data_IF_899605164198
#
_entry.id   IF_899605164198
#
_cell.length_a   1.000
_cell.length_b   1.000
_cell.length_c   1.000
_cell.angle_alpha   90.00
_cell.angle_beta   90.00
_cell.angle_gamma   90.00
#
_symmetry.space_group_name_H-M   'P 1'
#
loop_
_entity.id
_entity.type
_entity.pdbx_description
1 polymer ?
#
# COMPACT_ATOMS: atom_id res chain seq x y z
N UNK A 1 -1.62 57.24 -47.74
CA UNK A 1 -1.61 56.59 -48.64
C UNK A 1 -3.06 55.47 -48.42
N UNK A 2 -4.14 55.90 -49.00
CA UNK A 2 -5.10 55.08 -49.17
C UNK A 2 -5.43 53.63 -48.26
N UNK A 3 -6.61 54.03 -46.74
CA UNK A 3 -8.04 54.00 -47.23
C UNK A 3 -8.63 52.37 -47.73
N UNK A 4 -9.59 52.01 -46.68
CA UNK A 4 -10.54 51.21 -47.36
C UNK A 4 -10.77 50.17 -47.14
N UNK A 5 -11.08 48.63 -46.36
CA UNK A 5 -12.68 48.10 -45.83
C UNK A 5 -12.88 47.07 -46.76
N UNK A 6 -13.36 46.25 -46.25
CA UNK A 6 -14.40 44.93 -46.92
C UNK A 6 -14.10 43.49 -45.96
N UNK A 7 -15.08 43.14 -44.67
CA UNK A 7 -16.62 42.32 -45.01
C UNK A 7 -16.62 41.32 -46.29
N UNK A 8 -17.03 40.02 -46.43
CA UNK A 8 -18.18 39.81 -45.17
C UNK A 8 -17.94 37.88 -45.09
N UNK A 9 -18.29 37.18 -44.12
CA UNK A 9 -19.44 36.35 -43.52
C UNK A 9 -19.17 34.93 -44.24
N UNK A 10 -19.78 34.00 -42.94
CA UNK A 10 -20.37 32.63 -43.21
C UNK A 10 -19.51 31.57 -44.04
N UNK A 11 -19.35 30.57 -43.22
CA UNK A 11 -19.81 28.78 -43.62
C UNK A 11 -19.79 28.10 -42.32
N UNK A 12 -20.26 27.93 -41.23
CA UNK A 12 -20.75 26.91 -40.12
C UNK A 12 -20.68 25.35 -41.28
N UNK A 13 -19.85 24.29 -40.86
CA UNK A 13 -18.90 23.03 -40.47
C UNK A 13 -19.25 22.66 -39.26
N UNK A 14 -20.25 22.29 -38.64
CA UNK A 14 -20.03 21.13 -37.54
C UNK A 14 -20.21 19.79 -37.91
N UNK A 15 -19.09 19.29 -37.58
CA UNK A 15 -18.74 17.79 -37.89
C UNK A 15 -19.48 17.06 -36.55
N UNK A 16 -20.74 16.16 -36.51
CA UNK A 16 -21.30 15.55 -35.67
C UNK A 16 -20.65 14.40 -34.63
N UNK A 17 -21.37 15.24 -33.13
CA UNK A 17 -21.39 13.70 -32.46
C UNK A 17 -21.43 12.40 -33.46
N UNK A 18 -20.78 11.68 -33.73
CA UNK A 18 -20.81 10.50 -33.50
C UNK A 18 -20.87 9.74 -31.85
N UNK A 19 -21.60 9.25 -32.07
CA UNK A 19 -22.61 8.58 -30.63
C UNK A 19 -21.78 7.28 -31.44
N UNK A 20 -20.61 6.61 -30.70
CA UNK A 20 -20.28 5.57 -30.33
C UNK A 20 -21.25 4.55 -29.72
N UNK A 21 -22.27 4.45 -30.00
CA UNK A 21 -23.40 3.05 -29.89
C UNK A 21 -22.12 2.08 -29.07
N UNK A 22 -22.01 1.61 -27.79
CA UNK A 22 -21.03 0.51 -27.33
C UNK A 22 -22.24 -0.44 -27.83
N UNK A 23 -22.70 -1.15 -28.76
CA UNK A 23 -23.52 -2.20 -28.85
C UNK A 23 -23.26 -3.18 -28.28
N UNK A 24 -23.54 -4.39 -27.47
CA UNK A 24 -23.34 -5.68 -27.53
C UNK A 24 -22.29 -5.88 -26.43
N UNK A 25 -22.50 -5.40 -24.89
CA UNK A 25 -21.95 -6.16 -24.12
C UNK A 25 -23.22 -7.56 -23.94
N UNK A 26 -22.46 -8.71 -24.28
CA UNK A 26 -23.28 -9.85 -23.89
C UNK A 26 -23.01 -10.21 -22.77
N UNK A 27 -24.52 -10.07 -22.08
CA UNK A 27 -24.41 -11.04 -20.83
C UNK A 27 -24.12 -12.41 -21.02
N UNK A 28 -23.20 -13.00 -20.56
CA UNK A 28 -22.74 -13.93 -19.96
C UNK A 28 -23.26 -14.35 -19.15
N UNK A 29 -24.61 -14.74 -18.44
CA UNK A 29 -25.44 -15.62 -17.37
C UNK A 29 -24.19 -16.70 -17.43
N UNK A 30 -22.99 -16.23 -16.52
CA UNK A 30 -22.44 -17.22 -15.35
C UNK A 30 -23.53 -18.01 -14.34
N UNK A 31 -24.37 -19.18 -14.45
CA UNK A 31 -25.55 -19.84 -14.37
C UNK A 31 -24.41 -20.65 -13.03
N UNK A 32 -24.48 -20.18 -12.12
CA UNK A 32 -24.07 -21.44 -10.72
C UNK A 32 -24.39 -22.32 -10.68
N UNK A 33 -24.13 -23.58 -11.19
CA UNK A 33 -24.11 -24.67 -10.82
C UNK A 33 -23.00 -25.22 -9.88
N UNK A 34 -23.00 -24.92 -8.63
CA UNK A 34 -22.37 -25.96 -7.48
C UNK A 34 -22.35 -27.18 -7.88
N UNK A 35 -21.70 -27.98 -8.26
CA UNK A 35 -21.50 -29.58 -8.20
C UNK A 35 -21.30 -29.96 -6.99
N UNK A 36 -21.71 -29.81 -6.03
CA UNK A 36 -21.57 -30.83 -4.51
C UNK A 36 -22.16 -32.43 -5.26
N UNK A 37 -21.08 -32.82 -5.03
CA UNK A 37 -20.41 -34.17 -5.56
C UNK A 37 -20.75 -35.22 -3.77
N UNK A 38 -22.07 -35.71 -3.85
CA UNK A 38 -22.64 -36.82 -3.04
C UNK A 38 -21.89 -38.01 -3.12
N UNK A 39 -21.33 -38.45 -1.96
CA UNK A 39 -21.22 -39.64 -1.74
C UNK A 39 -22.09 -39.86 0.05
N UNK A 40 -23.19 -40.90 -0.57
CA UNK A 40 -24.05 -41.32 0.32
C UNK A 40 -23.72 -42.25 1.21
N UNK A 41 -23.75 -42.69 2.09
CA UNK A 41 -23.82 -43.79 3.44
C UNK A 41 -25.31 -43.61 4.20
N UNK A 42 -25.91 -44.43 4.30
CA UNK A 42 -27.01 -45.46 4.82
C UNK A 42 -27.68 -44.88 6.14
N UNK A 43 -29.02 -44.62 6.25
CA UNK A 43 -29.61 -44.53 6.99
C UNK A 43 -29.76 -45.22 8.32
N UNK A 44 -30.52 -44.62 9.71
CA UNK A 44 -31.71 -45.05 11.00
C UNK A 44 -32.12 -44.16 11.31
N UNK A 45 -33.67 -44.02 11.41
CA UNK A 45 -34.59 -43.27 12.13
C UNK A 45 -34.69 -43.41 13.65
N UNK A 46 -35.27 -42.45 14.34
CA UNK A 46 -35.73 -42.31 15.50
C UNK A 46 -36.65 -41.33 15.70
N UNK A 47 -38.04 -40.98 16.16
CA UNK A 47 -38.66 -40.08 16.76
C UNK A 47 -38.71 -39.21 17.51
N UNK A 48 -39.39 -37.78 17.55
CA UNK A 48 -40.13 -37.41 18.18
C UNK A 48 -40.18 -35.76 18.06
N UNK A 49 -41.40 -35.40 17.84
CA UNK A 49 -41.86 -34.26 17.55
C UNK A 49 -42.20 -32.89 19.19
N UNK A 50 -41.65 -32.07 18.94
CA UNK A 50 -42.39 -31.01 20.05
C UNK A 50 -42.54 -29.53 19.69
N UNK A 51 -43.75 -28.59 19.80
CA UNK A 51 -44.10 -28.03 18.94
C UNK A 51 -43.70 -26.57 19.66
N UNK A 52 -43.17 -25.62 18.91
CA UNK A 52 -42.39 -23.86 19.68
C UNK A 52 -43.92 -23.27 19.64
N UNK A 53 -44.21 -22.46 20.69
CA UNK A 53 -45.73 -21.95 20.42
C UNK A 53 -45.00 -20.38 20.22
N UNK A 54 -45.78 -19.85 19.41
CA UNK A 54 -45.16 -18.24 19.46
C UNK A 54 -46.26 -17.35 20.17
N UNK A 55 -45.23 -16.55 20.84
CA UNK A 55 -45.54 -15.85 21.87
C UNK A 55 -45.23 -14.55 21.05
N UNK A 56 -45.83 -13.43 20.65
CA UNK A 56 -45.98 -12.50 20.33
C UNK A 56 -45.96 -11.08 21.61
N UNK A 57 -44.70 -10.61 22.22
CA UNK A 57 -44.84 -9.32 23.38
C UNK A 57 -44.41 -8.12 23.23
N UNK A 58 -44.68 -7.34 22.20
CA UNK A 58 -44.74 -6.07 22.14
C UNK A 58 -44.41 -5.28 23.89
N UNK A 59 -42.93 -4.86 23.51
CA UNK A 59 -42.98 -3.66 24.92
C UNK A 59 -41.60 -2.83 24.57
N UNK A 60 -42.43 -1.83 24.12
CA UNK A 60 -41.80 -0.41 24.14
C UNK A 60 -40.67 -0.12 25.47
N UNK A 61 -39.48 1.05 25.30
CA UNK A 61 -39.12 1.04 26.20
C UNK A 61 -38.34 2.37 25.71
N UNK A 62 -38.77 3.51 26.13
CA UNK A 62 -38.42 4.86 25.89
C UNK A 62 -37.19 4.72 26.72
N UNK A 63 -36.14 4.84 26.14
CA UNK A 63 -34.89 5.86 26.42
C UNK A 63 -34.31 7.01 25.83
N UNK A 64 -34.51 8.17 26.56
CA UNK A 64 -34.12 9.75 26.14
C UNK A 64 -32.66 9.39 26.11
N UNK A 65 -31.62 9.91 24.85
CA UNK A 65 -30.59 9.86 24.37
C UNK A 65 -30.33 11.16 23.94
N UNK A 66 -29.54 12.18 24.39
CA UNK A 66 -29.98 13.13 23.33
C UNK A 66 -29.27 13.08 22.35
N UNK A 67 -30.17 13.53 21.48
CA UNK A 67 -29.69 14.01 19.89
C UNK A 67 -28.45 15.34 19.46
N UNK A 68 -27.29 14.76 20.03
CA UNK A 68 -26.33 15.64 19.21
C UNK A 68 -26.19 15.37 17.91
N UNK A 69 -27.07 16.53 17.08
CA UNK A 69 -26.99 16.89 15.66
C UNK A 69 -25.30 16.05 15.14
N UNK A 70 -25.31 15.04 14.76
CA UNK A 70 -24.24 14.97 13.83
C UNK A 70 -24.36 15.33 12.09
N UNK A 71 -23.37 15.82 11.69
CA UNK A 71 -23.76 16.82 10.87
C UNK A 71 -23.40 16.15 9.66
N UNK A 72 -24.55 16.21 8.11
CA UNK A 72 -24.87 15.36 7.05
C UNK A 72 -23.77 15.12 6.52
N UNK A 73 -22.21 15.58 6.81
CA UNK A 73 -21.21 15.09 6.15
C UNK A 73 -21.05 14.16 6.74
N UNK A 74 -21.17 13.42 7.76
CA UNK A 74 -20.77 12.17 8.25
C UNK A 74 -21.42 10.89 7.82
N UNK A 75 -22.45 11.05 7.05
CA UNK A 75 -23.65 10.13 7.02
C UNK A 75 -23.12 9.09 5.25
N UNK A 76 -22.28 9.81 4.76
CA UNK A 76 -21.89 8.90 3.66
C UNK A 76 -20.63 8.21 3.83
N UNK A 77 -19.75 7.24 5.17
CA UNK A 77 -18.79 6.91 4.67
C UNK A 77 -18.54 5.50 5.59
N UNK A 78 -19.51 5.06 5.72
CA UNK A 78 -19.67 3.88 6.51
C UNK A 78 -20.79 2.61 5.55
N UNK A 79 -19.65 1.75 4.54
CA UNK A 79 -20.37 0.76 4.05
C UNK A 79 -20.35 0.76 2.45
N UNK A 80 -19.87 1.97 1.63
CA UNK A 80 -19.36 1.53 0.37
C UNK A 80 -19.52 0.14 -0.22
N UNK A 81 -20.59 -0.76 -0.66
CA UNK A 81 -20.37 -1.25 -0.89
C UNK A 81 -19.11 -1.81 -2.29
N UNK A 82 -18.15 -2.81 -1.80
CA UNK A 82 -17.05 -2.87 -2.87
C UNK A 82 -17.43 -3.08 -4.41
N UNK A 83 -18.41 -3.95 -4.21
CA UNK A 83 -19.17 -4.44 -5.54
C UNK A 83 -19.79 -2.84 -6.34
N UNK A 84 -19.89 -2.37 -5.83
CA UNK A 84 -20.52 -0.77 -6.36
C UNK A 84 -18.87 -0.16 -6.94
N UNK A 85 -18.04 -0.07 -6.04
CA UNK A 85 -16.94 0.58 -6.73
C UNK A 85 -16.51 -0.07 -7.72
N UNK A 86 -16.53 -1.39 -7.97
CA UNK A 86 -16.15 -2.34 -9.10
C UNK A 86 -17.02 -2.03 -10.23
N UNK A 87 -17.86 -1.51 -10.68
CA UNK A 87 -18.78 -1.38 -11.78
C UNK A 87 -17.89 -1.23 -12.91
N UNK A 88 -17.46 -0.28 -12.72
CA UNK A 88 -16.64 0.39 -14.08
C UNK A 88 -15.52 -0.20 -14.51
N UNK A 89 -15.17 -1.36 -14.26
CA UNK A 89 -13.98 -1.96 -14.17
C UNK A 89 -13.71 -3.02 -14.66
N UNK A 90 -14.99 -3.58 -15.30
CA UNK A 90 -15.28 -4.79 -16.45
C UNK A 90 -15.10 -4.23 -17.92
N UNK A 91 -15.49 -2.81 -18.21
CA UNK A 91 -15.70 -2.24 -19.26
C UNK A 91 -14.09 -1.57 -19.86
N UNK A 92 -13.17 -1.47 -18.58
CA UNK A 92 -11.61 -0.88 -19.38
C UNK A 92 -10.90 -1.60 -19.21
N UNK A 93 -10.77 -2.51 -18.13
CA UNK A 93 -9.15 -3.27 -17.63
C UNK A 93 -9.51 -4.53 -17.85
N UNK A 94 -8.40 -5.48 -17.50
CA UNK A 94 -8.45 -6.95 -17.77
C UNK A 94 -8.91 -7.56 -16.66
N UNK A 95 -9.39 -8.57 -15.96
CA UNK A 95 -9.57 -9.49 -15.38
C UNK A 95 -8.76 -9.37 -13.96
N UNK A 96 -7.88 -10.14 -14.40
CA UNK A 96 -6.38 -9.74 -13.32
C UNK A 96 -6.03 -8.45 -12.91
N UNK A 97 -6.21 -7.02 -13.56
CA UNK A 97 -6.08 -5.80 -12.78
C UNK A 97 -7.34 -5.55 -12.23
N UNK A 98 -8.63 -6.02 -12.47
CA UNK A 98 -9.95 -6.07 -11.45
C UNK A 98 -9.37 -6.90 -10.23
N UNK A 99 -8.91 -7.69 -10.53
CA UNK A 99 -8.64 -8.93 -8.84
C UNK A 99 -7.26 -8.48 -8.08
N UNK A 100 -6.43 -7.63 -9.06
CA UNK A 100 -5.77 -6.81 -8.49
C UNK A 100 -6.53 -5.87 -7.55
N UNK A 101 -6.68 -4.54 -8.24
CA UNK A 101 -7.75 -3.73 -7.27
C UNK A 101 -8.22 -3.55 -6.25
N UNK A 102 -8.98 -5.06 -6.51
CA UNK A 102 -9.78 -5.53 -5.41
C UNK A 102 -9.01 -6.10 -4.38
N UNK A 103 -7.99 -6.38 -4.49
CA UNK A 103 -6.68 -7.27 -3.11
C UNK A 103 -6.22 -6.01 -2.60
N UNK A 104 -6.16 -4.83 -3.25
CA UNK A 104 -5.48 -3.56 -3.22
C UNK A 104 -6.52 -2.91 -2.16
N UNK A 105 -7.11 -2.68 -2.06
CA UNK A 105 -8.70 -2.28 -1.33
C UNK A 105 -8.65 -2.87 0.38
N UNK A 106 -9.04 -4.14 -0.06
CA UNK A 106 -8.83 -5.26 0.75
C UNK A 106 -7.63 -5.09 2.20
N UNK A 107 -6.35 -4.98 1.33
CA UNK A 107 -5.32 -5.04 1.92
C UNK A 107 -5.16 -3.28 3.22
N UNK A 108 -5.66 -2.08 2.34
CA UNK A 108 -5.59 -0.83 2.67
C UNK A 108 -6.82 -0.83 3.64
N UNK A 109 -7.87 -1.41 3.49
CA UNK A 109 -9.27 -1.41 4.25
C UNK A 109 -8.52 -2.49 6.03
N UNK A 110 -7.82 -3.54 5.46
CA UNK A 110 -7.57 -4.26 7.40
C UNK A 110 -5.91 -3.66 7.24
N UNK A 111 -5.34 -2.47 6.72
CA UNK A 111 -4.04 -1.62 7.24
C UNK A 111 -3.08 -2.91 7.16
N UNK A 112 -3.16 -4.04 6.30
CA UNK A 112 -2.61 -5.34 6.42
C UNK A 112 -0.64 -5.05 6.73
N UNK A 113 -0.43 -5.80 7.38
CA UNK A 113 0.92 -5.50 7.88
C UNK A 113 1.66 -7.21 7.70
N UNK A 114 3.42 -7.55 6.64
CA UNK A 114 3.60 -8.59 7.07
C UNK A 114 3.14 -10.22 6.45
N UNK A 115 1.79 -9.59 5.98
CA UNK A 115 1.27 -10.53 5.35
C UNK A 115 0.41 -10.14 3.85
N UNK A 116 0.80 -8.91 3.53
CA UNK A 116 0.23 -8.38 2.80
C UNK A 116 0.09 -9.28 1.17
N UNK A 117 -0.92 -9.12 0.24
CA UNK A 117 -0.54 -9.94 -0.51
C UNK A 117 0.59 -9.47 -1.87
N UNK A 118 1.82 -9.75 -1.80
CA UNK A 118 2.76 -9.03 -2.07
C UNK A 118 3.36 -9.67 -3.52
N UNK A 119 2.53 -10.77 -3.73
CA UNK A 119 1.95 -11.16 -5.49
C UNK A 119 1.53 -10.16 -6.26
N UNK A 120 0.72 -9.36 -5.48
CA UNK A 120 0.04 -7.92 -6.59
C UNK A 120 1.22 -7.07 -6.91
N UNK A 121 2.52 -7.10 -6.67
CA UNK A 121 3.51 -6.11 -6.62
C UNK A 121 4.18 -6.91 -7.70
N UNK A 122 4.52 -6.24 -8.46
CA UNK A 122 6.08 -6.55 -9.72
C UNK A 122 7.08 -6.52 -8.50
N UNK A 123 8.27 -7.65 -8.84
CA UNK A 123 9.43 -7.53 -7.71
C UNK A 123 10.30 -6.35 -8.24
N UNK A 124 10.38 -5.56 -9.17
CA UNK A 124 10.62 -4.30 -9.26
C UNK A 124 10.08 -3.25 -9.11
N UNK A 125 8.56 -3.14 -8.27
CA UNK A 125 8.07 -2.36 -8.19
C UNK A 125 8.27 -0.86 -8.01
N UNK A 126 8.09 0.04 -8.22
CA UNK A 126 8.30 1.36 -7.13
C UNK A 126 7.00 2.06 -6.62
N UNK A 127 7.84 2.63 -5.96
CA UNK A 127 7.21 3.17 -4.80
C UNK A 127 7.30 4.61 -4.45
N UNK A 128 6.73 5.51 -4.69
CA UNK A 128 6.79 7.08 -4.70
C UNK A 128 5.67 7.83 -3.48
N UNK A 129 6.29 8.41 -2.78
CA UNK A 129 5.56 9.81 -1.65
C UNK A 129 6.32 10.95 -1.54
N UNK A 130 5.88 11.82 -1.14
CA UNK A 130 6.49 13.11 -1.01
C UNK A 130 7.94 12.94 0.06
N UNK A 131 8.02 12.38 0.74
CA UNK A 131 9.05 12.14 1.40
C UNK A 131 10.50 10.95 1.47
N UNK A 132 9.94 9.68 0.48
CA UNK A 132 10.66 8.62 0.78
C UNK A 132 10.12 8.16 -1.01
N UNK A 133 11.24 7.46 -1.60
CA UNK A 133 11.19 6.87 -3.01
C UNK A 133 11.56 5.05 -2.65
N UNK A 134 11.35 3.97 -3.12
CA UNK A 134 12.03 2.63 -2.72
C UNK A 134 11.63 2.02 -4.13
N UNK A 135 12.35 0.95 -4.39
CA UNK A 135 12.36 -0.40 -5.02
C UNK A 135 12.07 -1.42 -5.13
N UNK A 136 11.23 -2.49 -5.03
CA UNK A 136 11.13 -3.45 -4.46
C UNK A 136 9.59 -4.16 -3.75
N UNK A 137 9.05 -5.26 -4.22
CA UNK A 137 7.83 -5.49 -3.60
C UNK A 137 8.10 -6.07 -1.86
N UNK A 138 9.39 -6.49 -2.07
CA UNK A 138 9.83 -6.87 0.13
C UNK A 138 9.19 -6.02 0.21
N UNK A 139 9.81 -4.51 0.52
CA UNK A 139 9.91 -3.28 1.42
C UNK A 139 8.43 -3.17 1.34
N UNK A 140 7.40 -3.86 0.97
CA UNK A 140 5.94 -3.91 1.30
C UNK A 140 5.39 -4.44 2.23
N UNK A 141 6.30 -5.99 2.85
CA UNK A 141 6.47 -5.87 3.90
C UNK A 141 6.32 -5.56 5.28
N UNK A 142 7.14 -4.53 5.46
CA UNK A 142 7.35 -3.86 6.46
C UNK A 142 6.50 -2.93 7.30
N UNK A 143 6.08 -2.52 8.33
CA UNK A 143 5.26 -2.14 9.21
C UNK A 143 4.95 -0.67 8.43
N UNK A 144 3.68 -0.29 8.59
CA UNK A 144 3.25 1.11 7.82
C UNK A 144 3.51 1.61 8.91
N UNK A 145 3.44 3.39 8.76
CA UNK A 145 3.56 4.50 9.75
C UNK A 145 2.66 4.73 10.14
N UNK A 146 0.94 4.36 10.02
CA UNK A 146 0.02 4.54 10.36
C UNK A 146 0.13 4.00 11.53
N UNK A 147 0.06 2.36 11.70
CA UNK A 147 -0.28 1.52 13.13
C UNK A 147 1.30 1.52 13.79
N UNK A 148 2.36 2.70 13.40
CA UNK A 148 3.53 2.80 14.02
C UNK A 148 3.25 4.16 15.21
N UNK A 149 2.68 5.05 14.40
CA UNK A 149 2.24 6.52 15.30
C UNK A 149 0.81 6.58 15.14
N UNK A 150 -0.56 5.86 14.86
CA UNK A 150 -1.67 6.10 15.40
C UNK A 150 -2.21 5.30 16.19
N UNK A 151 -2.71 5.25 17.06
CA UNK A 151 -3.74 4.44 18.09
C UNK A 151 -5.28 4.35 17.49
N UNK A 152 -5.45 2.77 17.41
CA UNK A 152 -6.49 2.71 16.42
C UNK A 152 -7.04 3.39 15.36
N UNK A 153 -5.74 3.14 14.13
CA UNK A 153 -6.38 3.44 12.82
C UNK A 153 -7.29 2.66 12.26
N UNK A 154 -8.40 3.44 12.03
CA UNK A 154 -9.13 3.03 10.83
C UNK A 154 -9.27 3.52 9.29
N UNK A 155 -9.57 3.24 8.53
CA UNK A 155 -9.37 3.27 6.96
C UNK A 155 -10.69 3.23 6.28
N UNK A 156 -11.27 4.16 5.60
CA UNK A 156 -12.15 4.27 4.38
C UNK A 156 -11.89 4.37 3.15
N UNK A 157 -12.49 3.31 2.65
CA UNK A 157 -12.28 3.82 0.79
C UNK A 157 -13.43 4.70 0.58
N UNK A 158 -13.27 5.89 0.07
CA UNK A 158 -14.03 6.99 -0.67
C UNK A 158 -14.20 6.34 -2.22
N UNK A 159 -13.31 6.46 -3.12
CA UNK A 159 -13.47 6.58 -4.22
C UNK A 159 -12.39 5.13 -4.82
N UNK A 160 -12.74 4.39 -5.89
CA UNK A 160 -11.75 3.68 -6.39
C UNK A 160 -11.98 3.55 -8.08
N UNK A 161 -11.07 4.00 -8.91
CA UNK A 161 -11.98 3.95 -10.26
C UNK A 161 -10.30 4.00 -11.03
N UNK A 162 -10.57 3.33 -12.21
CA UNK A 162 -9.50 3.65 -13.23
C UNK A 162 -9.43 4.59 -14.14
N UNK A 163 -8.64 5.72 -13.78
CA UNK A 163 -8.13 6.73 -14.67
C UNK A 163 -7.58 6.14 -16.25
N UNK A 164 -7.12 5.54 -16.41
CA UNK A 164 -7.06 4.52 -17.94
C UNK A 164 -6.77 2.63 -17.73
N UNK A 165 -6.56 2.13 -18.79
CA UNK A 165 -6.43 0.89 -18.76
C UNK A 165 -5.63 0.08 -17.72
N UNK A 166 -4.65 0.75 -17.81
CA UNK A 166 -3.39 0.73 -16.67
C UNK A 166 -2.84 1.37 -15.16
N UNK A 167 -3.73 2.33 -15.35
CA UNK A 167 -3.76 3.75 -14.31
C UNK A 167 -5.09 3.01 -13.22
N UNK A 168 -4.87 2.97 -12.05
CA UNK A 168 -6.18 2.55 -11.22
C UNK A 168 -5.92 3.89 -10.04
N UNK A 169 -7.02 4.57 -9.54
CA UNK A 169 -7.03 5.72 -8.39
C UNK A 169 -7.54 5.17 -7.54
N UNK A 170 -6.98 5.05 -6.02
CA UNK A 170 -7.92 4.46 -4.89
C UNK A 170 -7.49 6.08 -4.21
N UNK A 171 -8.91 6.96 -3.62
CA UNK A 171 -8.99 7.48 -2.90
C UNK A 171 -9.57 7.24 -1.29
N UNK A 172 -9.32 7.45 -0.62
CA UNK A 172 -9.30 6.50 0.93
C UNK A 172 -8.76 7.48 1.83
N UNK A 173 -9.48 7.35 3.35
CA UNK A 173 -9.16 8.18 4.36
C UNK A 173 -8.60 7.34 5.78
N UNK A 174 -7.54 8.13 6.35
CA UNK A 174 -6.92 7.19 7.45
C UNK A 174 -7.17 8.20 8.52
N UNK A 175 -7.80 7.75 9.52
CA UNK A 175 -8.22 8.28 10.66
C UNK A 175 -7.70 7.87 11.58
N UNK A 176 -7.23 8.41 13.06
CA UNK A 176 -6.52 7.63 13.81
C UNK A 176 -6.01 8.88 14.85
N UNK A 177 -5.75 8.48 16.16
CA UNK A 177 -5.82 9.57 17.14
C UNK A 177 -3.69 9.43 17.31
N UNK A 178 -3.55 10.66 17.71
CA UNK A 178 -1.68 10.14 17.77
C UNK A 178 -1.59 9.55 19.05
N UNK A 179 -0.41 9.08 18.89
CA UNK A 179 0.20 7.87 19.98
C UNK A 179 0.56 8.87 21.32
N UNK A 180 0.49 10.16 20.89
CA UNK A 180 1.07 11.31 21.78
C UNK A 180 -0.09 11.64 22.66
N UNK A 181 -0.19 11.48 23.65
CA UNK A 181 -1.50 11.09 24.64
C UNK A 181 -1.71 13.09 24.63
N UNK A 182 -0.68 13.88 24.91
CA UNK A 182 -0.97 15.88 25.03
C UNK A 182 -1.09 15.94 23.10
N UNK A 183 -0.96 15.59 22.22
CA UNK A 183 -0.65 15.77 20.75
C UNK A 183 -2.54 15.61 20.71
N UNK A 184 -2.60 14.10 21.12
CA UNK A 184 -4.35 13.62 21.20
C UNK A 184 -5.21 14.51 21.79
N UNK A 185 -5.20 14.65 22.98
CA UNK A 185 -6.01 15.68 23.90
C UNK A 185 -6.14 17.07 23.19
N UNK A 186 -5.49 17.62 22.55
CA UNK A 186 -5.47 19.33 21.98
C UNK A 186 -5.58 19.40 20.43
N UNK A 187 -5.04 18.48 20.15
CA UNK A 187 -5.14 18.27 18.63
C UNK A 187 -6.21 17.41 17.85
N UNK A 188 -6.99 16.66 18.99
CA UNK A 188 -8.05 15.98 18.37
C UNK A 188 -7.43 14.59 17.34
N UNK A 189 -8.51 14.36 16.26
CA UNK A 189 -8.09 12.62 15.28
C UNK A 189 -7.30 13.75 14.20
N UNK A 190 -6.41 12.70 13.53
CA UNK A 190 -6.12 12.75 12.69
C UNK A 190 -6.74 12.45 11.85
N UNK A 191 -6.74 13.14 10.52
CA UNK A 191 -7.72 12.58 9.20
C UNK A 191 -6.93 12.87 8.39
N UNK A 192 -6.32 11.84 7.22
CA UNK A 192 -5.73 11.79 6.38
C UNK A 192 -6.14 11.52 4.99
N UNK A 193 -6.67 12.57 4.11
CA UNK A 193 -7.12 11.95 2.79
C UNK A 193 -5.57 11.40 2.00
N UNK A 194 -6.13 10.04 1.49
CA UNK A 194 -4.60 10.06 0.40
C UNK A 194 -5.17 9.39 -0.75
N UNK A 195 -4.80 9.89 -1.88
CA UNK A 195 -5.13 9.63 -3.10
C UNK A 195 -3.52 8.88 -3.47
N UNK A 196 -3.71 7.55 -3.54
CA UNK A 196 -2.63 6.52 -4.05
C UNK A 196 -3.42 5.78 -5.89
N UNK A 197 -2.27 6.69 -6.14
CA UNK A 197 -2.03 5.79 -7.78
C UNK A 197 -1.30 4.38 -7.92
N UNK A 198 -1.80 3.67 -8.76
CA UNK A 198 -1.25 2.33 -9.24
C UNK A 198 -1.13 1.94 -10.50
N UNK A 199 0.09 2.36 -11.21
CA UNK A 199 0.26 1.76 -12.30
C UNK A 199 0.43 0.18 -13.07
N UNK A 200 -0.40 -0.11 -13.32
CA UNK A 200 -0.30 -2.27 -13.37
C UNK A 200 0.06 -2.54 -14.83
N UNK A 201 0.93 -3.70 -14.84
CA UNK A 201 0.51 -4.55 -16.30
C UNK A 201 -0.37 -4.89 -16.75
N UNK A 202 -1.02 -4.54 -17.59
CA UNK A 202 -2.28 -5.26 -17.97
C UNK A 202 -2.27 -7.04 -18.41
N UNK A 203 -0.98 -7.73 -18.62
CA UNK A 203 -0.99 -8.98 -19.01
C UNK A 203 -1.22 -9.40 -17.22
N UNK A 204 -0.09 -9.63 -16.53
CA UNK A 204 -0.41 -9.74 -15.23
C UNK A 204 -1.11 -9.36 -13.87
N UNK A 205 -1.71 -8.56 -14.21
CA UNK A 205 -2.47 -7.49 -13.14
C UNK A 205 -1.45 -7.35 -12.19
N UNK A 206 0.18 -7.07 -12.18
CA UNK A 206 0.90 -6.75 -10.94
C UNK A 206 1.00 -5.25 -10.95
N UNK A 207 1.33 -4.46 -9.90
CA UNK A 207 1.60 -3.41 -10.33
C UNK A 207 3.17 -2.95 -10.27
N UNK A 208 3.10 -2.43 -10.72
CA UNK A 208 4.74 -1.66 -11.45
C UNK A 208 5.12 -0.36 -10.79
N UNK A 209 4.13 0.81 -10.69
CA UNK A 209 4.73 1.82 -10.14
C UNK A 209 2.92 2.13 -8.83
N UNK A 210 3.71 2.71 -7.55
CA UNK A 210 2.90 3.32 -6.54
C UNK A 210 3.26 4.47 -6.17
N UNK A 211 2.35 5.47 -6.58
CA UNK A 211 2.60 6.56 -6.14
C UNK A 211 1.31 7.60 -4.88
N UNK A 212 2.02 7.72 -3.90
CA UNK A 212 0.76 8.32 -2.83
C UNK A 212 0.84 9.59 -2.92
N UNK A 213 -0.17 10.44 -2.41
CA UNK A 213 -0.58 11.90 -2.27
C UNK A 213 -1.29 12.60 -1.17
N UNK A 214 -1.02 12.81 -0.55
CA UNK A 214 -1.22 13.49 0.79
C UNK A 214 -2.26 14.64 1.15
N UNK A 215 -3.03 14.78 1.28
CA UNK A 215 -4.00 16.04 2.07
C UNK A 215 -4.61 15.99 3.49
N UNK A 216 -3.84 16.73 4.27
CA UNK A 216 -4.37 16.87 5.32
C UNK A 216 -5.37 18.36 5.63
N UNK A 217 -5.81 18.69 5.18
CA UNK A 217 -6.87 19.85 5.40
C UNK A 217 -7.85 19.98 5.94
N UNK A 218 -8.35 18.53 6.10
CA UNK A 218 -9.35 17.81 7.01
C UNK A 218 -9.11 18.09 8.75
N UNK A 219 -7.87 17.93 8.90
CA UNK A 219 -6.79 17.79 10.41
C UNK A 219 -6.41 19.14 10.84
N UNK A 220 -6.46 19.17 12.03
CA UNK A 220 -5.97 20.36 13.08
C UNK A 220 -4.60 20.38 12.66
N UNK A 221 -4.35 22.01 12.92
CA UNK A 221 -2.99 22.47 12.53
C UNK A 221 -2.05 21.49 13.81
N UNK A 222 -2.46 21.47 14.47
CA UNK A 222 -1.04 20.48 15.54
C UNK A 222 -1.41 18.90 15.21
N UNK A 223 -2.39 18.43 14.32
CA UNK A 223 -2.57 17.30 14.04
C UNK A 223 -1.71 16.86 12.55
N UNK A 224 -1.82 18.25 12.21
CA UNK A 224 -0.78 18.61 10.67
C UNK A 224 0.55 18.23 11.15
N UNK A 225 0.58 19.35 11.93
CA UNK A 225 2.84 19.40 12.66
C UNK A 225 2.94 17.91 13.08
N UNK A 226 2.08 17.30 13.81
CA UNK A 226 2.05 15.72 14.14
C UNK A 226 2.41 14.99 13.35
N UNK A 227 1.87 14.96 12.01
CA UNK A 227 2.05 13.78 10.94
C UNK A 227 3.11 14.16 9.93
N UNK A 228 3.67 15.57 9.96
CA UNK A 228 4.65 16.22 9.04
C UNK A 228 6.34 15.56 10.32
N UNK A 229 6.13 15.83 11.55
CA UNK A 229 7.52 15.38 12.26
C UNK A 229 7.31 13.82 12.11
N UNK A 230 6.63 13.36 12.62
CA UNK A 230 6.31 11.55 12.80
C UNK A 230 6.14 10.98 11.37
N UNK A 231 5.96 11.63 10.27
CA UNK A 231 6.27 10.31 8.95
C UNK A 231 7.69 11.10 8.73
N UNK A 232 8.22 12.28 8.79
CA UNK A 232 9.69 12.29 8.64
C UNK A 232 10.41 11.47 9.23
N UNK A 233 10.66 11.29 10.55
CA UNK A 233 11.01 10.48 11.03
C UNK A 233 11.52 9.09 10.83
N UNK A 234 9.75 8.37 10.45
CA UNK A 234 9.65 7.05 9.88
C UNK A 234 10.44 7.08 8.18
N UNK A 235 10.21 7.51 7.79
CA UNK A 235 10.97 8.07 6.91
C UNK A 235 12.63 7.82 6.46
N UNK A 236 13.20 8.91 7.67
CA UNK A 236 14.60 8.78 7.85
C UNK A 236 14.98 7.23 8.23
N UNK A 237 14.41 6.53 9.08
CA UNK A 237 14.73 5.86 9.56
C UNK A 237 14.46 4.44 8.50
N UNK A 238 13.20 4.30 8.07
CA UNK A 238 13.03 2.95 6.57
C UNK A 238 13.96 3.43 5.56
N UNK A 239 14.12 4.23 5.21
CA UNK A 239 15.14 4.93 4.25
C UNK A 239 16.85 4.36 5.08
N UNK A 240 17.70 4.48 6.54
CA UNK A 240 18.65 3.95 7.30
C UNK A 240 18.43 2.77 6.41
N UNK A 241 17.21 1.87 7.11
CA UNK A 241 17.52 0.43 6.50
C UNK A 241 17.46 0.08 5.52
N UNK A 242 17.01 0.78 4.10
CA UNK A 242 17.48 0.57 3.06
C UNK A 242 18.80 0.47 1.91
N UNK A 243 19.48 1.56 3.26
CA UNK A 243 21.07 1.53 2.68
C UNK A 243 21.42 0.56 3.55
N UNK A 244 21.49 0.30 4.38
CA UNK A 244 21.47 -1.15 4.89
C UNK A 244 21.23 -2.29 4.46
N UNK A 245 20.71 -2.63 3.90
CA UNK A 245 19.68 -3.62 2.87
C UNK A 245 20.71 -3.58 1.68
N UNK A 246 20.83 -2.72 0.86
CA UNK A 246 21.20 -2.46 -0.27
C UNK A 246 23.02 -3.29 -0.09
N UNK A 247 23.64 -2.32 0.93
CA UNK A 247 24.82 -2.45 0.87
C UNK A 247 24.74 -4.06 1.67
N UNK A 248 24.34 -5.06 2.58
CA UNK A 248 24.50 -6.24 2.58
C UNK A 248 24.39 -7.32 1.48
N UNK A 249 23.33 -6.52 0.74
CA UNK A 249 22.93 -7.48 -0.66
C UNK A 249 24.28 -7.47 -1.52
N UNK A 250 25.15 -5.91 -1.63
CA UNK A 250 26.13 -5.79 -2.34
C UNK A 250 27.49 -6.56 -1.27
N UNK A 251 27.69 -6.44 -0.84
CA UNK A 251 28.78 -7.35 0.17
C UNK A 251 28.35 -8.79 0.02
N UNK A 252 27.54 -9.36 -0.13
CA UNK A 252 26.77 -10.67 -0.37
C UNK A 252 26.74 -11.27 -1.62
N UNK A 253 26.63 -10.34 -2.47
CA UNK A 253 27.13 -10.60 -3.92
C UNK A 253 28.64 -10.83 -3.94
N UNK A 254 29.29 -9.87 -3.73
CA UNK A 254 30.82 -9.89 -3.42
C UNK A 254 31.28 -10.91 -2.91
N UNK A 255 31.16 -11.17 -1.66
CA UNK A 255 31.65 -12.27 -1.32
C UNK A 255 31.39 -13.48 -1.59
N UNK A 256 30.25 -14.13 -2.54
CA UNK A 256 29.33 -15.32 -3.04
C UNK A 256 30.41 -15.03 -4.40
N UNK A 257 31.17 -13.99 -5.01
CA UNK A 257 31.74 -13.94 -6.02
C UNK A 257 33.06 -14.54 -6.07
N UNK A 258 33.80 -14.19 -4.93
CA UNK A 258 35.22 -14.55 -4.01
C UNK A 258 34.87 -16.08 -3.58
N UNK A 259 34.03 -16.63 -3.44
CA UNK A 259 33.57 -18.21 -2.74
C UNK A 259 33.41 -18.85 -3.41
N UNK A 260 32.98 -18.24 -4.69
CA UNK A 260 32.26 -19.16 -6.23
C UNK A 260 33.67 -19.56 -6.92
N UNK A 261 35.05 -18.04 -7.00
CA UNK A 261 36.24 -18.52 -7.94
C UNK A 261 37.46 -19.43 -6.40
N UNK A 262 36.86 -19.88 -5.20
CA UNK A 262 37.43 -21.38 -4.55
C UNK A 262 36.79 -22.09 -4.67
N UNK A 263 36.70 -22.38 -6.27
CA UNK A 263 36.78 -24.00 -6.64
C UNK A 263 37.51 -24.64 -5.66
N UNK A 264 37.37 -25.75 -4.96
CA UNK A 264 37.93 -26.33 -3.75
C UNK A 264 38.53 -27.31 -4.57
N UNK A 265 39.78 -27.19 -4.98
CA UNK A 265 41.28 -27.99 -5.64
C UNK A 265 41.89 -28.57 -4.37
N UNK A 266 41.39 -30.08 -3.93
CA UNK A 266 42.49 -30.45 -2.64
C UNK A 266 43.95 -30.43 -3.41
N UNK A 267 44.59 -28.76 -3.05
CA UNK A 267 46.16 -29.04 -2.99
C UNK A 267 46.78 -30.16 -2.22
N UNK A 268 47.30 -31.18 -3.05
CA UNK A 268 47.90 -32.40 -2.60
C UNK A 268 49.16 -32.26 -1.68
N UNK A 269 49.46 -31.19 -1.82
CA UNK A 269 50.58 -30.56 -0.73
C UNK A 269 50.32 -30.63 0.55
N UNK A 270 50.19 -31.29 1.77
CA UNK A 270 50.14 -31.42 2.79
C UNK A 270 50.77 -30.02 3.42
N UNK A 271 50.66 -29.07 3.21
CA UNK A 271 50.92 -27.87 4.30
C UNK A 271 50.51 -27.76 5.38
N UNK A 272 51.52 -28.46 6.92
CA UNK A 272 50.43 -28.29 7.76
C UNK A 272 50.50 -27.17 9.03
N UNK A 273 51.15 -26.03 8.20
CA UNK A 273 50.95 -24.66 8.73
C UNK A 273 49.34 -24.28 8.27
N UNK A 274 48.71 -24.31 7.43
CA UNK A 274 47.00 -24.23 7.24
C UNK A 274 46.54 -24.79 8.34
N UNK A 275 46.56 -24.89 9.41
CA UNK A 275 45.89 -25.45 10.33
C UNK A 275 46.06 -24.21 11.49
N UNK A 276 47.21 -23.14 11.61
CA UNK A 276 47.86 -22.40 12.24
C UNK A 276 47.12 -20.98 11.44
N UNK A 277 46.33 -20.90 9.90
CA UNK A 277 46.68 -19.76 9.44
C UNK A 277 44.19 -19.63 10.49
N UNK A 278 44.53 -18.71 11.33
CA UNK A 278 43.11 -18.03 12.45
C UNK A 278 42.76 -17.48 10.98
N UNK A 279 41.43 -17.92 10.66
CA UNK A 279 40.58 -16.96 9.66
C UNK A 279 40.94 -15.64 9.85
N UNK A 280 41.55 -15.33 8.80
CA UNK A 280 41.62 -13.57 8.67
C UNK A 280 40.66 -13.40 7.73
N UNK A 281 39.28 -13.23 8.97
CA UNK A 281 38.24 -13.07 8.50
C UNK A 281 37.92 -11.44 7.71
N UNK A 282 38.04 -11.14 6.76
CA UNK A 282 37.87 -9.79 6.18
C UNK A 282 36.56 -9.15 6.68
N UNK A 283 35.93 -9.65 7.72
CA UNK A 283 35.05 -9.12 8.30
C UNK A 283 35.84 -8.43 9.77
N UNK A 284 37.06 -9.16 10.33
CA UNK A 284 37.67 -8.21 11.22
C UNK A 284 38.40 -7.03 11.07
N UNK A 285 39.23 -7.39 9.55
CA UNK A 285 40.02 -6.19 9.54
C UNK A 285 38.70 -5.63 8.79
N UNK A 286 37.57 -5.48 7.93
CA UNK A 286 37.06 -4.00 8.00
C UNK A 286 36.02 -3.77 9.13
N UNK A 287 35.82 -4.43 9.70
CA UNK A 287 35.55 -3.71 11.38
C UNK A 287 37.09 -2.71 11.93
N UNK A 288 37.93 -3.41 11.76
CA UNK A 288 39.30 -2.50 12.60
C UNK A 288 39.42 -1.55 11.61
N UNK A 289 39.26 -0.96 10.26
CA UNK A 289 39.63 -0.17 9.35
C UNK A 289 38.61 0.51 9.45
N UNK A 290 37.23 0.44 9.85
CA UNK A 290 36.43 1.26 9.82
C UNK A 290 36.16 1.73 10.99
N UNK A 291 36.81 1.48 12.34
CA UNK A 291 36.93 2.06 13.44
C UNK A 291 37.62 2.61 13.32
N UNK A 292 39.03 2.35 12.75
CA UNK A 292 40.03 3.60 12.80
C UNK A 292 39.44 4.92 11.43
N UNK A 293 39.34 4.44 10.31
CA UNK A 293 38.40 5.60 9.45
C UNK A 293 37.17 6.87 10.95
N UNK A 294 36.24 6.06 11.76
CA UNK A 294 35.55 6.61 12.62
C UNK A 294 36.51 7.62 13.70
N UNK A 295 37.51 7.07 13.93
CA UNK A 295 38.30 7.81 14.74
C UNK A 295 38.94 9.05 13.62
N UNK A 296 39.39 9.24 13.05
CA UNK A 296 39.82 9.97 11.70
C UNK A 296 38.90 10.73 11.44
N UNK A 297 37.97 10.75 10.97
CA UNK A 297 36.67 11.59 11.09
C UNK A 297 36.50 12.78 12.31
N UNK A 298 36.22 11.73 13.13
CA UNK A 298 36.31 12.70 14.67
C UNK A 298 37.58 13.80 15.22
N UNK A 299 38.40 13.26 14.25
CA UNK A 299 39.57 13.95 15.26
C UNK A 299 39.27 15.38 13.91
N UNK A 300 39.26 15.15 12.66
CA UNK A 300 38.97 16.03 11.81
C UNK A 300 38.42 16.98 11.77
N UNK A 301 36.76 16.37 12.26
CA UNK A 301 35.81 17.10 12.86
C UNK A 301 35.88 17.91 13.62
N UNK A 302 36.64 17.34 14.56
CA UNK A 302 36.92 18.15 16.04
C UNK A 302 37.80 19.11 15.61
N UNK A 303 38.94 19.34 14.73
CA UNK A 303 39.97 20.02 14.73
C UNK A 303 39.37 21.25 14.29
N UNK A 304 38.00 20.50 12.52
CA UNK A 304 36.90 21.85 12.35
C UNK A 304 36.66 22.35 12.93
N UNK A 305 36.00 22.36 14.32
CA UNK A 305 35.45 23.05 14.70
C UNK A 305 36.07 23.77 16.15
N UNK A 306 37.21 23.44 16.30
CA UNK A 306 37.97 24.00 17.34
C UNK A 306 38.99 25.39 16.18
N UNK A 307 39.67 25.16 15.68
CA UNK A 307 40.10 26.50 14.35
C UNK A 307 39.09 26.73 13.83
#
# INVERSE_FOLDING_TARGET
>A
MATTTSSSSLLSFIPNSTSLRCSRCRRFDFNNRCLLRRFSIIATPTRLPFPLHVIDESKETEISGAVMEISESDKLVDSMDIGALCNDFVCISSPLVEATARQLVRDILELREGNRALGSFAPSVKYKDPLRTFVGRDKYSRPLWATRSLQNPAVTVQEMKMLSIDELSIRWTLRGKPKNPLISSLGGDLILQINSKFILNQISGQVMEHTESWDLSASSVLAQGYFWVSRRLFSANEAGKDTIDFVKSNMSRLSQSQEDNMEIYPDPSGDPTKFFQQDDGFQRDVYQIAILLAIIYFVVQFLRNTI
#
